data_IF_914688091301
#
_entry.id   IF_914688091301
#
_cell.length_a   1.000
_cell.length_b   1.000
_cell.length_c   1.000
_cell.angle_alpha   90.00
_cell.angle_beta   90.00
_cell.angle_gamma   90.00
#
_symmetry.space_group_name_H-M   'P 1'
#
loop_
_entity.id
_entity.type
_entity.pdbx_description
1 polymer ?
#
# COMPACT_ATOMS: atom_id res chain seq x y z
N UNK A 1 -17.40 5.19 5.96
CA UNK A 1 -16.60 3.73 4.93
C UNK A 1 -15.55 4.40 4.79
N UNK A 2 -15.07 5.73 4.39
CA UNK A 2 -13.01 5.96 3.94
C UNK A 2 -12.51 6.25 4.88
N UNK A 3 -13.09 7.00 5.93
CA UNK A 3 -12.68 7.62 6.92
C UNK A 3 -12.55 6.19 8.06
N UNK A 4 -13.33 5.80 7.84
CA UNK A 4 -12.90 4.07 8.95
C UNK A 4 -11.17 3.18 8.37
N UNK A 5 -11.53 3.46 6.75
CA UNK A 5 -9.80 2.78 6.56
C UNK A 5 -8.90 3.96 6.76
N UNK A 6 -9.19 5.18 6.94
CA UNK A 6 -8.03 5.78 7.19
C UNK A 6 -7.56 5.39 8.73
N UNK A 7 -8.56 5.18 9.69
CA UNK A 7 -8.40 5.20 10.83
C UNK A 7 -8.35 3.66 11.50
N UNK A 8 -8.51 2.48 10.53
CA UNK A 8 -8.51 1.40 10.95
C UNK A 8 -7.20 0.53 11.74
N UNK A 9 -6.00 0.89 11.31
CA UNK A 9 -5.19 0.46 11.66
C UNK A 9 -4.92 1.01 13.36
N UNK A 10 -5.53 1.76 13.97
CA UNK A 10 -5.70 2.42 14.80
C UNK A 10 -6.90 1.67 15.88
N UNK A 11 -7.32 1.13 15.32
CA UNK A 11 -8.51 0.05 15.56
C UNK A 11 -8.02 -1.36 16.48
N UNK A 12 -7.05 -1.66 15.64
CA UNK A 12 -6.36 -2.91 15.86
C UNK A 12 -5.07 -2.89 16.56
N UNK A 13 -4.33 -1.94 16.65
CA UNK A 13 -3.69 -1.19 17.89
C UNK A 13 -4.77 -1.34 18.90
N UNK A 14 -5.49 -0.66 18.85
CA UNK A 14 -5.92 -0.30 20.25
C UNK A 14 -6.40 -2.07 21.25
N UNK A 15 -7.00 -2.86 19.87
CA UNK A 15 -7.55 -3.96 20.52
C UNK A 15 -6.65 -5.27 20.46
N UNK A 16 -5.51 -5.06 19.94
CA UNK A 16 -4.69 -6.00 20.14
C UNK A 16 -3.19 -5.94 20.32
N UNK A 17 -2.80 -4.30 20.63
CA UNK A 17 -1.41 -3.73 20.75
C UNK A 17 -0.72 -3.44 19.37
N UNK A 18 -0.99 -4.10 18.47
CA UNK A 18 0.07 -4.18 17.06
C UNK A 18 -0.77 -3.83 15.62
N UNK A 19 -0.35 -3.96 14.42
CA UNK A 19 -1.14 -3.79 13.33
C UNK A 19 0.18 -4.34 12.32
N UNK A 20 0.29 -5.58 12.24
CA UNK A 20 1.23 -6.35 11.40
C UNK A 20 1.06 -7.71 10.70
N UNK A 21 -0.31 -7.96 10.82
CA UNK A 21 -1.22 -9.59 9.92
C UNK A 21 -0.90 -8.75 8.55
N UNK A 22 -2.59 -7.18 8.35
CA UNK A 22 -2.72 -6.71 7.20
C UNK A 22 -1.53 -6.67 6.06
N UNK A 23 -0.71 -5.63 6.96
CA UNK A 23 0.59 -5.43 6.39
C UNK A 23 1.38 -6.21 5.90
N UNK A 24 1.86 -7.94 6.39
CA UNK A 24 2.45 -9.07 5.82
C UNK A 24 1.97 -9.50 4.68
N UNK A 25 0.34 -9.01 4.92
CA UNK A 25 -0.22 -9.58 3.65
C UNK A 25 0.22 -8.91 2.14
N UNK A 26 0.06 -7.45 2.35
CA UNK A 26 0.12 -6.68 1.07
C UNK A 26 1.29 -6.86 0.80
N UNK A 27 2.63 -6.75 1.70
CA UNK A 27 4.05 -7.10 1.16
C UNK A 27 4.47 -8.22 0.45
N UNK A 28 3.42 -9.69 0.87
CA UNK A 28 3.68 -11.02 0.49
C UNK A 28 3.26 -10.65 -0.90
N UNK A 29 2.14 -9.99 -1.35
CA UNK A 29 1.42 -9.84 -2.37
C UNK A 29 2.15 -9.17 -3.67
N UNK A 30 3.15 -8.03 -2.69
CA UNK A 30 3.41 -7.46 -3.76
C UNK A 30 5.38 -8.38 -4.33
N UNK A 31 5.41 -8.80 -3.44
CA UNK A 31 6.80 -9.91 -3.26
C UNK A 31 6.47 -10.83 -4.30
N UNK A 32 4.89 -11.19 -4.36
CA UNK A 32 4.52 -12.65 -5.55
C UNK A 32 4.59 -11.81 -6.98
N UNK A 33 3.95 -11.06 -6.96
CA UNK A 33 3.54 -9.77 -8.37
C UNK A 33 4.65 -9.88 -8.66
N UNK A 34 6.13 -9.32 -7.95
CA UNK A 34 7.14 -9.12 -8.44
C UNK A 34 7.69 -10.69 -9.06
N UNK A 35 7.86 -11.35 -8.12
CA UNK A 35 8.73 -12.21 -8.39
C UNK A 35 8.19 -13.64 -9.13
N UNK A 36 6.50 -13.71 -9.48
CA UNK A 36 6.28 -14.31 -10.58
C UNK A 36 5.71 -13.44 -12.07
N UNK A 37 6.17 -12.40 -12.03
CA UNK A 37 5.86 -11.22 -13.23
C UNK A 37 4.32 -11.40 -13.88
N UNK A 38 3.85 -11.07 -12.55
CA UNK A 38 1.93 -10.73 -13.00
C UNK A 38 1.15 -10.15 -13.66
N UNK A 39 2.24 -8.86 -14.28
CA UNK A 39 1.72 -8.09 -14.69
C UNK A 39 0.52 -7.17 -14.24
N UNK A 40 0.30 -7.30 -12.63
CA UNK A 40 -0.72 -6.98 -11.69
C UNK A 40 -0.11 -5.90 -11.32
N UNK A 41 -1.54 -4.34 -11.67
CA UNK A 41 -1.34 -3.08 -11.23
C UNK A 41 -1.92 -3.19 -9.95
N UNK A 42 -1.18 -2.27 -9.28
CA UNK A 42 -1.12 -2.70 -7.60
C UNK A 42 -0.36 -1.05 -7.15
N UNK A 43 -1.68 -0.59 -6.27
CA UNK A 43 -1.10 0.79 -5.62
C UNK A 43 0.21 0.74 -4.75
N UNK A 44 1.68 1.40 -5.34
CA UNK A 44 2.34 1.47 -4.48
C UNK A 44 3.22 2.69 -4.79
N UNK A 45 3.97 2.73 -3.71
CA UNK A 45 4.83 4.00 -3.88
C UNK A 45 5.70 3.85 -5.09
N UNK A 46 5.47 5.03 -5.91
CA UNK A 46 5.73 4.80 -7.78
C UNK A 46 6.50 6.71 -7.35
N UNK A 47 7.54 6.74 -8.32
CA UNK A 47 8.71 7.67 -8.54
C UNK A 47 8.03 8.42 -9.52
N UNK A 48 7.65 9.81 -9.60
CA UNK A 48 6.57 10.12 -10.57
C UNK A 48 7.39 11.60 -11.18
N UNK A 49 7.23 11.25 -12.33
CA UNK A 49 8.28 11.93 -13.90
C UNK A 49 7.37 12.51 -14.99
N UNK A 50 6.55 13.73 -13.83
CA UNK A 50 5.29 14.44 -14.82
C UNK A 50 3.94 13.92 -14.68
N UNK A 51 3.35 12.78 -14.16
CA UNK A 51 2.26 12.16 -14.06
C UNK A 51 1.41 12.96 -12.89
N UNK A 52 0.13 13.42 -13.12
CA UNK A 52 -0.20 13.58 -12.40
C UNK A 52 -0.11 15.35 -12.01
N UNK A 53 0.91 15.61 -13.01
CA UNK A 53 1.70 17.26 -13.17
C UNK A 53 2.13 16.93 -11.67
N UNK A 54 2.57 15.90 -11.05
CA UNK A 54 3.78 15.93 -10.20
C UNK A 54 5.11 15.22 -10.55
N UNK A 55 6.22 15.34 -10.10
CA UNK A 55 7.45 15.08 -10.42
C UNK A 55 8.54 15.39 -9.31
N UNK A 56 9.81 14.19 -9.32
CA UNK A 56 10.41 14.28 -8.41
C UNK A 56 10.44 13.60 -6.90
N UNK A 57 8.91 13.19 -6.92
CA UNK A 57 8.25 12.61 -5.61
C UNK A 57 7.62 10.95 -5.55
N UNK A 58 8.38 10.38 -4.76
CA UNK A 58 7.56 9.36 -4.46
C UNK A 58 5.38 9.10 -4.17
N UNK A 59 4.79 8.69 -4.58
CA UNK A 59 3.82 8.70 -4.26
C UNK A 59 2.96 7.25 -4.57
N UNK A 60 1.53 6.76 -3.95
CA UNK A 60 1.42 5.93 -4.14
C UNK A 60 0.18 6.13 -5.52
N UNK A 61 0.60 5.35 -6.68
CA UNK A 61 -0.20 5.41 -7.73
C UNK A 61 -0.42 3.71 -8.21
N UNK A 62 -1.60 3.69 -8.96
CA UNK A 62 -1.80 2.15 -9.69
C UNK A 62 -0.62 1.88 -10.59
#
# INVERSE_FOLDING_TARGET
>A
MLDDVKIGGYHVLAGKGSTEFGIASATTELIRAVFHDEKKVLPCSCYLDGQYGEEGIFASTP
#
